data_IF_074530029716
#
_entry.id   IF_074530029716
#
_cell.length_a   1.000
_cell.length_b   1.000
_cell.length_c   1.000
_cell.angle_alpha   90.00
_cell.angle_beta   90.00
_cell.angle_gamma   90.00
#
_symmetry.space_group_name_H-M   'P 1'
#
loop_
_entity.id
_entity.type
_entity.pdbx_description
1 polymer ?
#
# COMPACT_ATOMS: atom_id res chain seq x y z
N UNK A 1 -1.13 -15.35 -12.35
CA UNK A 1 -0.30 -15.85 -11.14
C UNK A 1 -1.28 -15.30 -9.96
N UNK A 2 -1.34 -16.37 -9.03
CA UNK A 2 -3.02 -16.17 -8.09
C UNK A 2 -2.53 -16.28 -6.81
N UNK A 3 -2.93 -15.56 -5.90
CA UNK A 3 -2.21 -14.92 -4.95
C UNK A 3 -2.59 -16.21 -3.82
N UNK A 4 -1.53 -16.56 -3.05
CA UNK A 4 -2.35 -17.82 -2.24
C UNK A 4 -1.62 -17.17 -0.68
N UNK A 5 -2.45 -17.78 0.39
CA UNK A 5 -2.70 -17.24 1.83
C UNK A 5 -1.16 -17.81 2.54
N UNK A 6 -0.10 -18.31 2.70
CA UNK A 6 1.26 -18.46 2.56
C UNK A 6 1.71 -16.96 1.80
N UNK A 7 1.76 -16.55 1.36
CA UNK A 7 2.45 -15.41 0.07
C UNK A 7 1.93 -14.17 1.30
N UNK A 8 0.75 -14.18 1.48
CA UNK A 8 -0.18 -13.15 2.42
C UNK A 8 0.37 -12.89 3.77
N UNK A 9 0.92 -14.00 4.36
CA UNK A 9 1.44 -14.52 5.16
C UNK A 9 2.95 -14.28 5.89
N UNK A 10 3.96 -14.58 4.75
CA UNK A 10 5.41 -14.82 4.90
C UNK A 10 6.05 -13.32 4.26
N UNK A 11 5.05 -12.69 3.43
CA UNK A 11 5.53 -11.48 3.02
C UNK A 11 5.80 -10.13 4.03
N UNK A 12 7.20 -9.58 4.25
CA UNK A 12 7.29 -8.57 5.11
C UNK A 12 7.96 -6.93 3.83
N UNK A 13 6.62 -6.01 4.16
CA UNK A 13 7.13 -4.70 3.59
C UNK A 13 8.25 -4.13 4.01
N UNK A 14 8.62 -4.72 5.39
CA UNK A 14 9.20 -3.95 6.22
C UNK A 14 11.11 -3.71 5.17
N UNK A 15 11.10 -4.80 4.67
CA UNK A 15 12.10 -5.25 3.71
C UNK A 15 12.48 -3.59 2.55
N UNK A 16 11.35 -3.22 1.81
CA UNK A 16 11.48 -1.79 1.02
C UNK A 16 12.00 -0.41 1.98
N UNK A 17 11.61 -0.55 3.30
CA UNK A 17 12.90 0.63 4.34
C UNK A 17 14.16 -0.09 4.21
N UNK A 18 14.24 -1.23 4.62
CA UNK A 18 16.29 -1.23 4.37
C UNK A 18 16.14 -0.99 3.70
N UNK A 19 15.84 -1.52 2.24
CA UNK A 19 16.42 -0.83 0.52
C UNK A 19 16.60 0.45 0.62
N UNK A 20 15.07 1.40 0.93
CA UNK A 20 15.50 2.39 1.21
C UNK A 20 16.93 3.60 1.87
N UNK A 21 17.02 2.86 2.64
CA UNK A 21 18.05 3.12 3.46
C UNK A 21 19.07 2.75 3.00
N UNK A 22 19.72 1.48 2.57
CA UNK A 22 20.61 1.13 1.68
C UNK A 22 21.24 2.32 0.63
N UNK A 23 19.79 2.61 0.15
CA UNK A 23 20.15 3.72 -1.33
C UNK A 23 21.00 5.03 -0.35
N UNK A 24 20.07 5.54 0.15
CA UNK A 24 20.88 6.55 0.85
C UNK A 24 22.18 6.80 1.11
N UNK A 25 22.00 5.30 2.20
CA UNK A 25 23.94 5.28 2.49
C UNK A 25 24.20 5.31 1.57
N UNK A 26 24.19 4.87 0.72
CA UNK A 26 25.08 4.76 -0.57
C UNK A 26 25.47 6.33 -1.47
N UNK A 27 23.95 6.85 -1.24
CA UNK A 27 24.38 8.35 -1.59
C UNK A 27 25.26 9.06 -1.28
N UNK A 28 25.28 8.82 0.04
CA UNK A 28 25.86 9.89 0.95
C UNK A 28 27.54 9.30 0.76
N UNK A 29 27.68 7.69 0.35
CA UNK A 29 29.29 7.23 0.17
C UNK A 29 29.48 7.81 -1.00
N UNK A 30 29.01 7.94 -1.83
CA UNK A 30 29.24 8.64 -3.42
C UNK A 30 29.73 9.94 -3.16
N UNK A 31 28.82 10.75 -2.18
CA UNK A 31 28.78 12.44 -1.83
C UNK A 31 30.19 12.51 -1.54
N UNK A 32 30.21 12.03 -0.33
CA UNK A 32 32.09 12.03 0.39
C UNK A 32 32.94 11.85 -0.64
N UNK A 33 33.18 10.82 -1.52
CA UNK A 33 33.54 10.00 -2.39
C UNK A 33 33.86 11.36 -3.38
N UNK A 34 33.32 11.63 -3.78
CA UNK A 34 33.32 13.10 -4.63
C UNK A 34 34.56 13.84 -4.31
N UNK A 35 33.95 14.97 -2.76
CA UNK A 35 34.32 15.77 -1.67
C UNK A 35 35.49 15.72 -1.59
N UNK A 36 36.09 14.16 -1.48
CA UNK A 36 37.61 14.03 -1.26
C UNK A 36 38.66 14.00 -2.76
N UNK A 37 37.48 13.91 -3.91
CA UNK A 37 37.98 14.20 -5.08
C UNK A 37 38.64 15.08 -5.63
N UNK A 38 37.52 16.13 -5.25
CA UNK A 38 37.63 17.48 -5.84
C UNK A 38 38.50 18.07 -5.02
N UNK A 39 38.57 17.80 -3.60
CA UNK A 39 39.76 18.59 -2.38
C UNK A 39 41.26 17.86 -2.82
N UNK A 40 41.62 16.48 -3.33
CA UNK A 40 42.59 16.27 -3.61
C UNK A 40 43.25 16.67 -5.20
N UNK A 41 42.34 16.63 -5.79
CA UNK A 41 42.28 17.48 -6.85
C UNK A 41 42.86 19.35 -6.95
N UNK A 42 42.60 19.87 -5.65
CA UNK A 42 42.20 21.40 -5.05
C UNK A 42 43.92 21.19 -4.59
N UNK A 43 44.43 20.39 -4.04
CA UNK A 43 45.52 20.25 -2.71
C UNK A 43 46.34 19.63 -3.19
N UNK A 44 47.56 19.97 -2.88
CA UNK A 44 48.71 18.71 -3.56
C UNK A 44 49.37 19.65 -2.10
N UNK A 45 50.16 18.35 -1.19
CA UNK A 45 50.69 18.67 -0.71
C UNK A 45 51.00 19.88 0.51
N UNK A 46 49.68 19.94 1.07
CA UNK A 46 49.02 21.27 2.30
C UNK A 46 49.23 22.40 1.14
N UNK A 47 49.96 22.36 0.19
CA UNK A 47 49.58 23.68 -1.27
C UNK A 47 48.18 24.11 -2.20
N UNK A 48 47.77 25.05 -2.43
CA UNK A 48 46.72 24.86 -3.33
C UNK A 48 47.68 24.98 -4.97
N UNK A 49 46.80 24.03 -5.71
CA UNK A 49 47.59 23.75 -6.89
C UNK A 49 46.70 25.00 -8.23
N UNK A 50 47.74 25.71 -8.50
CA UNK A 50 47.93 26.80 -9.36
C UNK A 50 48.00 26.71 -10.92
N UNK A 51 47.36 27.47 -11.68
CA UNK A 51 47.82 27.65 -12.77
C UNK A 51 46.59 27.18 -13.94
N UNK A 52 46.90 27.28 -15.28
CA UNK A 52 45.72 26.77 -16.07
C UNK A 52 45.62 25.48 -16.65
N UNK A 53 46.28 24.80 -15.70
CA UNK A 53 46.19 23.21 -15.74
C UNK A 53 45.31 22.81 -14.52
N UNK A 54 45.54 23.59 -13.84
CA UNK A 54 45.10 23.51 -12.33
C UNK A 54 43.60 23.54 -11.94
N UNK A 55 43.33 24.58 -13.17
CA UNK A 55 42.02 25.22 -13.19
C UNK A 55 41.30 24.57 -13.95
N UNK A 56 41.60 23.90 -15.19
CA UNK A 56 41.28 23.06 -16.11
C UNK A 56 40.93 21.78 -15.33
N UNK A 57 42.06 20.95 -14.78
CA UNK A 57 41.74 19.90 -13.95
C UNK A 57 40.50 20.12 -12.71
N UNK A 58 40.81 21.08 -11.80
CA UNK A 58 39.86 21.42 -10.60
C UNK A 58 37.95 21.49 -11.18
N UNK A 59 38.15 22.29 -12.48
CA UNK A 59 37.12 22.64 -13.32
C UNK A 59 36.26 20.73 -13.92
N UNK A 60 37.05 20.20 -14.28
CA UNK A 60 37.15 19.16 -14.66
C UNK A 60 36.20 18.14 -13.30
N UNK A 61 36.90 18.18 -12.37
CA UNK A 61 36.89 17.62 -10.96
C UNK A 61 35.33 17.97 -10.42
N UNK A 62 34.80 19.08 -10.49
CA UNK A 62 33.80 19.84 -10.12
C UNK A 62 32.70 19.85 -11.00
N UNK A 63 32.85 19.45 -11.85
CA UNK A 63 32.08 18.91 -13.32
C UNK A 63 31.35 17.26 -12.98
N UNK A 64 32.79 16.59 -12.90
CA UNK A 64 32.47 14.85 -12.13
C UNK A 64 31.25 15.07 -10.89
N UNK A 65 31.79 15.79 -10.29
CA UNK A 65 31.03 15.64 -9.05
C UNK A 65 29.33 16.18 -8.88
N UNK A 66 29.40 17.20 -9.92
CA UNK A 66 27.99 17.51 -10.79
C UNK A 66 27.03 16.37 -10.72
N UNK A 67 28.10 15.67 -12.03
CA UNK A 67 27.74 13.93 -12.05
C UNK A 67 26.91 13.43 -11.27
N UNK A 68 28.00 13.03 -10.40
CA UNK A 68 28.00 12.07 -9.11
C UNK A 68 26.56 12.79 -8.15
N UNK A 69 26.34 13.73 -8.49
CA UNK A 69 25.21 14.64 -7.14
C UNK A 69 23.98 14.22 -7.80
N UNK A 70 23.86 14.14 -9.68
CA UNK A 70 22.53 13.97 -9.91
C UNK A 70 22.48 12.09 -9.83
N UNK A 71 23.35 11.75 -9.63
CA UNK A 71 22.94 9.90 -9.20
C UNK A 71 22.16 10.04 -8.03
N UNK A 72 23.08 10.52 -6.94
CA UNK A 72 22.65 11.07 -5.72
C UNK A 72 21.13 11.36 -5.29
N UNK A 73 20.63 11.95 -6.26
CA UNK A 73 19.07 13.20 -6.01
C UNK A 73 18.60 11.44 -6.51
N UNK A 74 18.77 10.87 -7.64
CA UNK A 74 18.08 9.32 -8.58
C UNK A 74 18.18 8.20 -7.19
N UNK A 75 19.13 8.09 -6.61
CA UNK A 75 19.03 7.16 -4.99
C UNK A 75 18.27 7.71 -4.32
N UNK A 76 18.37 8.83 -3.89
CA UNK A 76 17.24 9.66 -2.74
C UNK A 76 15.46 9.03 -3.47
N UNK A 77 15.39 9.63 -5.28
CA UNK A 77 14.30 9.78 -5.37
C UNK A 77 13.78 7.76 -5.41
N UNK A 78 14.63 7.25 -5.73
CA UNK A 78 14.66 5.47 -5.91
C UNK A 78 14.22 5.48 -4.05
N UNK A 79 15.11 5.62 -3.17
CA UNK A 79 15.00 5.45 -1.79
C UNK A 79 13.38 5.84 -1.73
N UNK A 80 12.73 7.03 -1.80
CA UNK A 80 11.66 7.73 -1.48
C UNK A 80 10.11 6.48 -2.12
N UNK A 81 10.37 6.40 -3.15
CA UNK A 81 9.58 5.42 -4.19
C UNK A 81 9.43 3.66 -2.98
N UNK A 82 10.57 3.48 -2.73
CA UNK A 82 10.70 2.26 -1.75
C UNK A 82 9.72 2.39 -0.69
N UNK A 83 9.64 3.57 0.06
CA UNK A 83 9.16 3.90 1.25
C UNK A 83 7.37 3.87 1.16
N UNK A 84 7.28 4.64 -0.30
CA UNK A 84 5.94 4.75 -0.43
C UNK A 84 5.45 3.45 -0.57
N UNK A 85 6.43 2.54 -1.47
CA UNK A 85 5.87 1.03 -1.82
C UNK A 85 5.20 0.32 -0.22
N UNK A 86 6.04 0.67 0.42
CA UNK A 86 5.63 0.60 2.17
C UNK A 86 4.72 0.42 2.71
N UNK A 87 4.10 1.83 2.60
CA UNK A 87 3.08 2.23 2.74
C UNK A 87 1.74 1.74 1.77
N UNK A 88 1.82 1.56 0.11
CA UNK A 88 1.27 0.81 -0.08
C UNK A 88 0.59 -0.48 -0.23
N UNK A 89 1.82 -1.20 0.24
CA UNK A 89 1.27 -2.90 0.29
C UNK A 89 1.12 -3.04 1.87
N UNK A 90 1.91 -2.56 2.84
CA UNK A 90 1.48 -2.76 4.10
C UNK A 90 -0.02 -2.42 4.74
N UNK A 91 -0.98 -2.02 4.17
CA UNK A 91 -2.11 -1.62 4.77
C UNK A 91 -2.87 -2.74 3.92
N UNK A 92 -3.23 -2.99 2.72
CA UNK A 92 -3.79 -4.23 2.20
C UNK A 92 -3.46 -5.17 2.90
N UNK A 93 -2.07 -5.38 3.17
CA UNK A 93 -1.39 -7.02 3.91
C UNK A 93 -2.11 -7.22 5.20
N UNK A 94 -1.95 -6.03 5.85
CA UNK A 94 -2.61 -6.35 7.04
C UNK A 94 -4.37 -6.26 7.24
N UNK A 95 -4.95 -5.38 6.22
CA UNK A 95 -6.33 -5.76 5.92
C UNK A 95 -6.44 -7.47 5.72
N UNK A 96 -5.39 -7.79 4.65
CA UNK A 96 -5.99 -8.83 4.10
C UNK A 96 -5.81 -10.38 5.69
N UNK A 97 -4.75 -10.23 5.84
CA UNK A 97 -4.36 -11.00 7.27
C UNK A 97 -5.68 -10.57 8.59
N UNK A 98 -5.98 -9.62 8.89
CA UNK A 98 -7.24 -9.74 9.64
C UNK A 98 -8.23 -10.36 9.60
N UNK A 99 -8.60 -10.22 7.60
CA UNK A 99 -9.74 -10.85 7.60
C UNK A 99 -10.00 -12.16 7.65
N UNK A 100 -8.61 -13.29 6.93
CA UNK A 100 -8.29 -14.35 7.56
C UNK A 100 -8.79 -14.51 8.85
N UNK A 101 -7.86 -14.44 9.67
CA UNK A 101 -7.97 -14.18 11.20
C UNK A 101 -9.33 -13.89 11.47
N UNK A 102 -9.98 -12.90 11.24
CA UNK A 102 -11.80 -12.60 11.24
C UNK A 102 -12.65 -13.98 11.30
N UNK A 103 -12.43 -14.72 9.77
CA UNK A 103 -12.75 -15.38 9.29
C UNK A 103 -13.03 -16.67 9.76
N UNK A 104 -11.47 -17.14 10.61
CA UNK A 104 -11.29 -18.44 11.37
C UNK A 104 -11.90 -17.88 12.95
N UNK A 105 -11.55 -16.68 13.28
CA UNK A 105 -12.27 -16.76 14.64
C UNK A 105 -14.30 -16.88 14.52
N UNK A 106 -14.67 -16.53 13.20
CA UNK A 106 -15.99 -16.62 13.27
C UNK A 106 -15.99 -18.80 12.77
N UNK A 107 -15.08 -19.27 12.69
CA UNK A 107 -15.19 -20.93 12.06
C UNK A 107 -15.33 -21.00 11.08
N UNK A 108 -14.65 -20.19 10.41
CA UNK A 108 -14.61 -20.70 8.94
C UNK A 108 -12.95 -21.13 8.70
N UNK A 109 -12.72 -21.77 7.81
CA UNK A 109 -11.54 -22.42 7.37
C UNK A 109 -11.21 -21.56 6.11
N UNK A 110 -9.94 -21.00 5.91
CA UNK A 110 -9.56 -20.75 5.01
C UNK A 110 -8.38 -21.41 4.10
N UNK A 111 -8.77 -21.56 3.08
CA UNK A 111 -7.36 -22.43 2.02
C UNK A 111 -6.16 -21.73 1.71
N UNK A 112 -5.71 -22.71 1.18
CA UNK A 112 -4.42 -22.15 0.50
C UNK A 112 -4.81 -20.99 -0.94
N UNK A 113 -5.69 -21.41 -1.46
CA UNK A 113 -6.22 -20.76 -2.31
C UNK A 113 -7.11 -19.47 -2.27
N UNK A 114 -7.19 -19.13 -0.67
CA UNK A 114 -7.93 -17.76 0.15
C UNK A 114 -9.52 -18.94 -0.37
N UNK A 115 -10.24 -19.48 -0.30
CA UNK A 115 -11.67 -20.13 -0.22
C UNK A 115 -11.91 -20.19 1.15
N UNK A 116 -13.43 -19.82 1.46
CA UNK A 116 -13.44 -20.11 2.71
C UNK A 116 -14.09 -20.95 2.69
N UNK A 117 -14.62 -22.27 3.66
CA UNK A 117 -15.45 -23.33 4.31
C UNK A 117 -15.65 -23.13 5.48
N UNK A 118 -17.26 -23.27 5.34
CA UNK A 118 -17.97 -23.27 6.71
C UNK A 118 -17.67 -24.53 7.47
N UNK A 119 -17.16 -24.36 8.67
CA UNK A 119 -16.79 -25.70 9.31
C UNK A 119 -17.79 -26.07 10.02
N UNK A 120 -19.12 -25.37 10.09
CA UNK A 120 -20.33 -25.56 10.98
C UNK A 120 -21.62 -25.96 10.07
N UNK A 121 -21.25 -26.51 8.63
CA UNK A 121 -22.09 -27.00 7.26
C UNK A 121 -22.72 -28.34 7.90
N UNK A 122 -22.31 -29.21 8.80
CA UNK A 122 -22.54 -30.05 9.41
C UNK A 122 -23.10 -30.01 9.98
N UNK A 123 -24.65 -30.27 9.99
CA UNK A 123 -25.37 -30.47 10.89
C UNK A 123 -26.78 -29.83 11.46
N UNK A 124 -27.24 -28.82 11.05
CA UNK A 124 -28.51 -28.72 11.35
C UNK A 124 -29.30 -27.98 10.57
N UNK A 125 -30.84 -28.41 10.13
CA UNK A 125 -31.38 -27.66 8.75
C UNK A 125 -31.80 -26.37 9.57
N UNK A 126 -32.05 -26.04 10.77
CA UNK A 126 -32.28 -24.87 11.55
C UNK A 126 -31.32 -23.48 10.91
N UNK A 127 -30.25 -24.14 11.24
CA UNK A 127 -29.36 -22.83 10.11
C UNK A 127 -29.23 -22.17 8.58
N UNK A 128 -29.68 -23.11 8.00
CA UNK A 128 -30.36 -22.82 6.65
C UNK A 128 -31.35 -21.89 6.51
N UNK A 129 -32.74 -21.73 7.71
CA UNK A 129 -33.79 -20.82 7.91
C UNK A 129 -32.36 -19.42 8.34
N UNK A 130 -31.58 -19.47 9.01
CA UNK A 130 -31.00 -18.11 9.62
C UNK A 130 -29.89 -17.53 8.68
N UNK A 131 -29.22 -18.57 7.97
CA UNK A 131 -28.88 -17.59 6.72
C UNK A 131 -29.46 -16.93 5.46
N UNK A 132 -30.63 -17.39 5.65
CA UNK A 132 -31.91 -16.51 4.51
C UNK A 132 -32.46 -15.33 5.54
N UNK A 133 -31.97 -15.49 6.47
CA UNK A 133 -32.77 -13.96 7.33
C UNK A 133 -31.91 -13.26 8.00
N UNK A 134 -30.92 -13.41 7.92
CA UNK A 134 -29.36 -12.72 8.48
C UNK A 134 -29.16 -11.63 7.42
N UNK A 135 -29.75 -10.52 7.40
CA UNK A 135 -29.53 -9.29 6.48
C UNK A 135 -28.94 -9.01 4.84
N UNK A 136 -29.77 -8.07 4.46
CA UNK A 136 -29.49 -7.87 3.24
C UNK A 136 -27.98 -6.98 2.21
N UNK A 137 -27.50 -6.54 3.85
CA UNK A 137 -26.23 -5.70 3.67
C UNK A 137 -25.10 -6.71 4.02
N UNK A 138 -24.78 -7.64 4.58
CA UNK A 138 -23.79 -8.03 4.73
C UNK A 138 -23.56 -9.14 3.15
N UNK A 139 -23.75 -8.34 1.65
CA UNK A 139 -22.94 -8.73 0.41
C UNK A 139 -21.25 -8.16 0.90
N UNK A 140 -20.67 -9.35 1.32
CA UNK A 140 -19.15 -9.07 1.26
C UNK A 140 -18.84 -9.78 -0.75
N UNK A 141 -18.54 -8.92 -1.26
CA UNK A 141 -18.57 -8.79 -2.33
C UNK A 141 -17.71 -10.22 -3.28
N UNK A 142 -18.11 -11.27 -3.55
CA UNK A 142 -17.72 -12.69 -3.60
C UNK A 142 -17.95 -12.77 -5.33
N UNK A 143 -18.31 -12.35 -6.29
CA UNK A 143 -18.34 -12.18 -8.04
C UNK A 143 -18.18 -10.59 -8.50
N UNK A 144 -16.88 -10.75 -9.08
CA UNK A 144 -16.79 -10.05 -10.58
C UNK A 144 -16.98 -8.91 -10.74
N UNK A 145 -16.14 -7.76 -10.37
CA UNK A 145 -15.53 -6.59 -10.85
C UNK A 145 -16.19 -5.37 -10.84
N UNK A 146 -17.76 -5.25 -10.23
CA UNK A 146 -18.48 -4.35 -9.97
C UNK A 146 -19.60 -4.24 -8.81
N UNK A 147 -19.45 -3.37 -8.08
CA UNK A 147 -20.34 -2.78 -6.94
C UNK A 147 -19.82 -3.33 -5.70
N UNK A 148 -18.58 -2.88 -5.42
CA UNK A 148 -18.59 -2.57 -3.70
C UNK A 148 -18.41 -0.85 -3.40
N UNK A 149 -19.02 0.03 -2.69
CA UNK A 149 -18.92 1.23 -2.37
C UNK A 149 -19.47 2.31 -3.24
N UNK A 150 -20.84 2.70 -3.13
CA UNK A 150 -20.94 4.24 -3.47
C UNK A 150 -20.53 5.19 -2.69
N UNK A 151 -19.85 4.89 -1.58
CA UNK A 151 -19.03 5.89 -0.89
C UNK A 151 -17.87 6.50 -1.13
N UNK A 152 -17.24 5.89 -2.30
CA UNK A 152 -16.15 6.68 -2.58
C UNK A 152 -16.42 7.25 -3.89
N UNK A 153 -17.07 6.96 -4.23
CA UNK A 153 -17.79 7.73 -5.49
C UNK A 153 -18.11 9.29 -4.92
N UNK A 154 -18.69 9.45 -3.60
CA UNK A 154 -18.77 10.70 -3.18
C UNK A 154 -17.62 11.84 -2.74
N UNK A 155 -16.44 10.78 -2.51
CA UNK A 155 -15.40 11.86 -2.09
C UNK A 155 -14.08 12.12 -3.00
N UNK A 156 -14.21 11.51 -4.50
CA UNK A 156 -13.79 11.69 -5.42
C UNK A 156 -14.27 12.87 -6.26
N UNK A 157 -15.52 13.55 -6.23
CA UNK A 157 -16.07 14.84 -6.65
C UNK A 157 -16.32 14.61 -8.57
N UNK A 158 -16.31 13.19 -8.51
CA UNK A 158 -16.70 12.92 -10.29
C UNK A 158 -17.96 13.25 -10.69
N UNK A 159 -18.42 14.63 -10.55
CA UNK A 159 -19.76 15.29 -11.58
C UNK A 159 -19.60 14.13 -13.04
N UNK A 160 -20.62 13.06 -13.60
CA UNK A 160 -21.33 13.44 -14.28
C UNK A 160 -22.36 11.99 -14.58
N UNK A 161 -23.30 12.36 -15.41
CA UNK A 161 -23.89 11.19 -16.10
C UNK A 161 -24.79 10.69 -15.22
N UNK A 162 -25.99 10.99 -15.41
CA UNK A 162 -27.49 10.25 -14.85
C UNK A 162 -28.33 9.67 -13.71
N UNK A 163 -29.08 10.77 -13.99
CA UNK A 163 -30.28 10.38 -12.83
C UNK A 163 -30.84 8.58 -12.81
N UNK A 164 -30.76 8.49 -11.58
CA UNK A 164 -32.07 7.27 -11.58
C UNK A 164 -32.57 6.98 -10.06
N UNK A 165 -34.06 7.30 -9.61
CA UNK A 165 -34.35 6.98 -8.71
C UNK A 165 -34.41 6.66 -6.78
N UNK A 166 -35.08 8.34 -7.05
CA UNK A 166 -35.59 8.48 -5.24
C UNK A 166 -36.62 7.41 -5.57
N UNK A 167 -36.48 6.87 -3.57
CA UNK A 167 -37.80 6.69 -3.02
C UNK A 167 -38.03 4.96 -3.24
N UNK A 168 -37.55 4.35 -2.50
CA UNK A 168 -37.89 3.22 -1.66
C UNK A 168 -38.10 3.60 -0.15
N UNK A 169 -39.11 4.72 0.26
CA UNK A 169 -39.13 4.90 1.64
C UNK A 169 -39.47 4.01 2.60
N UNK A 170 -39.63 3.46 3.97
CA UNK A 170 -39.81 2.74 4.99
C UNK A 170 -40.78 3.01 5.98
N UNK A 171 -41.93 1.96 5.66
CA UNK A 171 -42.36 1.92 6.27
C UNK A 171 -43.50 0.70 6.69
N UNK A 172 -42.77 -0.44 7.63
CA UNK A 172 -43.65 -1.15 8.37
C UNK A 172 -43.29 -1.87 9.49
N UNK A 173 -43.97 -1.26 10.74
CA UNK A 173 -43.73 -1.28 12.00
C UNK A 173 -45.37 -1.63 12.20
N UNK A 174 -44.86 -3.18 12.85
CA UNK A 174 -46.44 -3.91 13.13
C UNK A 174 -46.66 -3.53 14.31
N UNK A 175 -47.96 -2.74 15.26
CA UNK A 175 -48.90 -3.19 16.44
C UNK A 175 -49.81 -2.92 16.68
N UNK A 176 -50.97 -3.90 16.55
CA UNK A 176 -52.49 -3.46 16.64
C UNK A 176 -52.86 -3.91 18.46
N UNK A 177 -54.28 -3.52 18.82
CA UNK A 177 -54.58 -3.37 20.25
C UNK A 177 -54.45 -1.91 20.77
N UNK A 178 -55.06 -1.84 21.76
CA UNK A 178 -56.55 -2.13 22.05
C UNK A 178 -57.65 -0.86 21.95
N UNK A 179 -59.06 -0.76 22.25
CA UNK A 179 -59.77 -0.06 22.72
C UNK A 179 -59.99 0.86 23.39
N UNK A 180 -60.35 2.01 23.52
CA UNK A 180 -60.89 3.16 24.91
C UNK A 180 -60.95 4.11 24.70
N UNK A 181 -62.36 5.00 24.57
CA UNK A 181 -62.79 6.20 25.24
C UNK A 181 -62.99 6.75 23.46
#
# INVERSE_FOLDING_TARGET
MTLSRSQIESWNPATLNDVADAWEAFGSKVEGLFDRYVEAVTRVNDGYWEGRAAEAAQDRATSDRKTALAVVDRLGSLAARARQGFFEIDAPLSRARNAIAGAEGERFAVSSALQLTDTLSESSPQRRTFRMVSDPNTRICSTTKETCDPTMRSILGVTDGKQIYEQCSTRSVIQQTAMGV
#
